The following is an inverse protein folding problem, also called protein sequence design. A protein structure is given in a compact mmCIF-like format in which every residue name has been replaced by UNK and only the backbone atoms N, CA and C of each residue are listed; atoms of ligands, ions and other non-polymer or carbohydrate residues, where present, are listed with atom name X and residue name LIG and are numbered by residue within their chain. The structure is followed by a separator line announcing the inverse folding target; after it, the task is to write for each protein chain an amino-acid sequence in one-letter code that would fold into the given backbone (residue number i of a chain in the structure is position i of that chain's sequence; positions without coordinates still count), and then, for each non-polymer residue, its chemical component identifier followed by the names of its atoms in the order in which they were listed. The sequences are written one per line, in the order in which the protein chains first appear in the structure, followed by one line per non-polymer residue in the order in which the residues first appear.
data_IF_851202042136
#
_entry.id   IF_851202042136
#
_cell.length_a   1.000
_cell.length_b   1.000
_cell.length_c   1.000
_cell.angle_alpha   90.00
_cell.angle_beta   90.00
_cell.angle_gamma   90.00
#
_symmetry.space_group_name_H-M   'P 1'
#
loop_
_entity.id
_entity.type
_entity.pdbx_description
1 polymer ?
#
# COMPACT_ATOMS: atom_id res chain seq x y z
N UNK A 1 -25.22 -14.34 14.94
CA UNK A 1 -24.03 -14.20 13.73
C UNK A 1 -23.78 -12.58 14.40
N UNK A 2 -22.39 -11.86 15.09
CA UNK A 2 -22.34 -10.57 14.98
C UNK A 2 -22.84 -9.38 14.15
N UNK A 3 -24.17 -8.49 14.86
CA UNK A 3 -24.60 -7.59 13.70
C UNK A 3 -22.96 -6.81 13.03
N UNK A 4 -23.74 -6.05 12.30
CA UNK A 4 -22.65 -5.46 11.55
C UNK A 4 -22.35 -4.35 12.46
N UNK A 5 -23.40 -3.73 13.14
CA UNK A 5 -22.78 -2.48 14.04
C UNK A 5 -22.13 -3.10 15.32
N UNK A 6 -21.66 -3.89 15.59
CA UNK A 6 -20.79 -4.80 16.65
C UNK A 6 -19.48 -4.61 15.55
N UNK A 7 -19.22 -4.87 14.69
CA UNK A 7 -18.20 -4.79 13.57
C UNK A 7 -17.73 -3.59 13.33
N UNK A 8 -18.71 -2.41 13.43
CA UNK A 8 -18.17 -1.42 12.61
C UNK A 8 -18.59 -0.16 13.52
N UNK A 9 -18.25 -0.70 14.82
CA UNK A 9 -18.11 0.15 16.25
C UNK A 9 -16.74 0.52 16.71
N UNK A 10 -16.77 1.91 16.83
CA UNK A 10 -15.01 2.55 17.40
C UNK A 10 -15.04 1.54 18.83
N UNK A 11 -15.27 1.38 19.50
CA UNK A 11 -14.88 0.38 20.62
C UNK A 11 -14.43 -1.17 20.36
N UNK A 12 -14.58 -1.49 18.85
CA UNK A 12 -13.75 -2.92 18.74
C UNK A 12 -12.73 -2.47 17.80
N UNK A 13 -11.87 -3.49 18.78
CA UNK A 13 -10.24 -2.86 18.23
C UNK A 13 -9.53 -3.21 17.25
N UNK A 14 -10.58 -4.18 16.38
CA UNK A 14 -10.26 -4.71 14.63
C UNK A 14 -10.51 -3.73 13.94
N UNK A 15 -11.54 -3.43 13.90
CA UNK A 15 -12.05 -1.69 13.27
C UNK A 15 -11.22 -0.06 13.60
N UNK A 16 -10.88 -0.03 14.58
CA UNK A 16 -10.08 0.98 14.94
C UNK A 16 -8.58 0.97 14.29
N UNK A 17 -8.04 -0.52 14.38
CA UNK A 17 -6.97 -0.96 13.70
C UNK A 17 -7.00 -0.53 12.38
N UNK A 18 -8.49 -1.27 11.93
CA UNK A 18 -8.15 -1.42 10.02
C UNK A 18 -8.53 0.52 9.89
N UNK A 19 -8.91 0.96 10.69
CA UNK A 19 -8.99 2.21 9.94
C UNK A 19 -7.58 2.91 10.12
N UNK A 20 -7.30 2.75 11.57
CA UNK A 20 -5.73 3.73 11.71
C UNK A 20 -4.39 2.93 10.39
N UNK A 21 -4.15 1.92 10.32
CA UNK A 21 -3.50 1.17 9.40
C UNK A 21 -3.74 1.78 7.80
N UNK A 22 -5.03 1.60 7.79
CA UNK A 22 -5.49 2.06 6.06
C UNK A 22 -5.00 3.56 6.01
N UNK A 23 -5.49 4.33 6.94
CA UNK A 23 -5.12 6.20 6.86
C UNK A 23 -3.24 6.15 7.02
N UNK A 24 -2.84 5.16 7.60
CA UNK A 24 -1.21 5.13 6.99
C UNK A 24 -0.91 5.03 6.02
N UNK A 25 -1.28 3.51 5.20
CA UNK A 25 -0.82 3.46 3.52
C UNK A 25 -1.80 4.50 3.37
N UNK A 26 -2.95 5.43 3.04
CA UNK A 26 -3.20 6.26 2.30
C UNK A 26 -2.08 7.06 2.07
N UNK A 27 -1.82 7.89 3.06
CA UNK A 27 -1.00 8.78 3.46
C UNK A 27 0.53 8.50 2.75
N UNK A 28 0.75 7.41 2.69
CA UNK A 28 1.75 7.00 2.27
C UNK A 28 2.14 6.91 0.30
N UNK A 29 0.97 6.66 0.45
CA UNK A 29 0.69 6.65 -1.09
C UNK A 29 0.58 7.95 -1.56
N UNK A 30 0.00 8.88 -0.85
CA UNK A 30 -0.15 10.76 -1.06
C UNK A 30 1.66 10.96 -1.36
N UNK A 31 2.30 10.52 -0.19
CA UNK A 31 3.55 11.01 0.12
C UNK A 31 4.68 10.29 -1.34
N UNK A 32 4.14 9.60 -2.08
CA UNK A 32 5.05 8.75 -2.78
C UNK A 32 4.39 9.69 -4.38
N UNK A 33 3.60 9.98 -4.37
CA UNK A 33 2.52 10.69 -5.24
C UNK A 33 3.63 11.90 -5.43
N UNK A 34 4.12 13.12 -4.14
CA UNK A 34 4.52 13.79 -3.86
C UNK A 34 6.30 13.77 -4.15
N UNK A 35 6.78 12.31 -3.72
CA UNK A 35 8.11 11.94 -4.23
C UNK A 35 8.70 11.96 -5.49
N UNK A 36 7.31 11.13 -5.82
CA UNK A 36 7.59 11.28 -7.83
C UNK A 36 7.57 12.73 -8.17
N UNK A 37 6.64 13.77 -7.87
CA UNK A 37 6.82 15.27 -8.45
C UNK A 37 7.98 16.12 -8.08
N UNK A 38 8.54 16.00 -6.75
CA UNK A 38 9.82 16.35 -6.49
C UNK A 38 11.08 15.94 -6.96
N UNK A 39 11.05 14.63 -7.28
CA UNK A 39 12.10 13.95 -8.43
C UNK A 39 12.10 14.62 -9.86
N UNK A 40 10.69 14.61 -10.47
CA UNK A 40 10.79 14.68 -11.41
C UNK A 40 11.35 16.45 -11.73
N UNK A 41 10.88 17.39 -10.30
CA UNK A 41 11.33 19.12 -10.96
C UNK A 41 13.17 19.12 -10.29
N UNK A 42 13.59 18.32 -9.46
CA UNK A 42 14.82 18.35 -9.50
C UNK A 42 15.80 17.50 -10.64
N UNK A 43 15.56 16.81 -10.92
CA UNK A 43 16.14 16.39 -12.16
C UNK A 43 15.36 16.76 -13.40
N UNK A 44 14.71 18.02 -13.27
CA UNK A 44 14.42 18.37 -14.60
C UNK A 44 14.00 17.50 -15.80
N UNK A 45 12.78 16.45 -14.96
CA UNK A 45 12.69 15.09 -16.02
C UNK A 45 11.06 14.98 -16.33
N UNK A 46 11.08 15.97 -17.59
CA UNK A 46 9.23 15.60 -17.68
C UNK A 46 8.71 14.88 -18.37
N UNK A 47 7.92 14.21 -18.65
CA UNK A 47 7.11 13.24 -18.93
C UNK A 47 6.55 13.92 -20.97
N UNK A 48 5.98 14.99 -19.99
CA UNK A 48 4.96 15.94 -21.21
C UNK A 48 5.31 16.46 -21.73
N UNK A 49 5.48 17.21 -22.57
CA UNK A 49 6.09 17.98 -23.72
C UNK A 49 5.27 19.34 -23.18
N UNK A 50 4.21 20.05 -22.53
CA UNK A 50 4.23 20.86 -21.91
C UNK A 50 4.73 21.08 -21.00
N UNK A 51 4.72 19.97 -19.77
CA UNK A 51 5.61 20.53 -18.51
C UNK A 51 7.11 20.88 -19.01
N UNK A 52 7.79 20.24 -19.89
CA UNK A 52 8.90 20.24 -20.59
C UNK A 52 9.28 21.76 -20.88
N UNK A 53 8.12 22.47 -21.56
CA UNK A 53 8.18 23.45 -22.26
C UNK A 53 8.01 24.66 -21.31
N UNK A 54 7.39 24.25 -20.52
CA UNK A 54 7.27 25.15 -19.32
C UNK A 54 8.73 25.65 -18.32
N UNK A 55 9.69 24.44 -18.26
CA UNK A 55 10.55 24.25 -17.88
C UNK A 55 11.80 24.60 -18.81
N UNK A 56 12.02 25.17 -20.04
CA UNK A 56 12.61 24.90 -20.91
C UNK A 56 13.56 24.05 -20.92
N UNK A 57 12.96 23.18 -20.74
CA UNK A 57 13.63 21.43 -20.91
C UNK A 57 13.46 20.67 -21.90
N UNK A 58 14.19 19.56 -22.21
CA UNK A 58 13.25 18.72 -23.65
C UNK A 58 12.55 17.67 -22.45
N UNK A 59 11.71 17.01 -23.26
CA UNK A 59 10.97 15.45 -22.58
C UNK A 59 12.40 14.61 -22.59
N UNK A 60 12.28 14.15 -21.46
CA UNK A 60 13.19 12.96 -20.93
C UNK A 60 12.61 11.86 -19.78
N UNK A 61 12.75 11.05 -19.62
CA UNK A 61 12.81 9.97 -18.91
C UNK A 61 14.06 10.02 -17.73
N UNK A 62 14.03 9.74 -16.32
CA UNK A 62 15.14 9.89 -15.67
C UNK A 62 14.90 8.35 -14.57
N UNK A 63 16.18 7.67 -14.60
CA UNK A 63 15.44 6.52 -13.98
C UNK A 63 15.79 6.20 -12.23
N UNK A 64 15.73 7.56 -11.70
CA UNK A 64 14.93 7.52 -10.63
C UNK A 64 14.01 8.36 -10.01
N UNK A 65 13.11 9.07 -10.90
CA UNK A 65 11.48 9.28 -11.28
C UNK A 65 11.05 7.94 -11.57
N UNK A 66 11.62 6.98 -12.71
CA UNK A 66 10.64 5.90 -13.12
C UNK A 66 11.05 4.66 -12.14
N UNK A 67 12.09 4.71 -11.10
CA UNK A 67 12.05 3.91 -9.91
C UNK A 67 11.23 4.08 -8.74
N UNK A 68 10.55 5.58 -8.34
CA UNK A 68 9.59 6.09 -7.80
C UNK A 68 8.26 5.62 -7.98
N UNK A 69 8.02 5.91 -9.77
CA UNK A 69 6.84 5.79 -10.08
C UNK A 69 6.80 4.05 -9.96
N UNK A 70 7.76 3.47 -10.21
CA UNK A 70 7.56 1.84 -10.03
C UNK A 70 6.89 1.55 -8.78
N UNK A 71 7.27 2.06 -7.60
CA UNK A 71 7.40 1.65 -6.83
C UNK A 71 5.87 2.13 -6.03
N UNK A 72 5.41 3.27 -6.49
CA UNK A 72 3.77 4.10 -6.19
C UNK A 72 3.27 2.99 -6.87
N UNK A 73 3.35 2.65 -8.36
CA UNK A 73 2.43 1.47 -9.05
C UNK A 73 2.55 0.59 -8.10
N UNK A 74 2.98 -0.56 -7.81
CA UNK A 74 3.10 -1.64 -6.88
C UNK A 74 1.95 -1.27 -5.53
N UNK A 75 2.33 0.11 -5.14
CA UNK A 75 1.41 0.56 -4.12
C UNK A 75 0.26 0.41 -4.52
N UNK A 76 -0.46 1.29 -5.79
CA UNK A 76 -1.31 1.36 -6.59
C UNK A 76 -2.22 0.15 -6.40
N UNK A 77 -1.59 -0.95 -7.06
CA UNK A 77 -1.22 -2.06 -7.43
C UNK A 77 -2.12 -3.40 -6.11
N UNK A 78 -1.36 -2.91 -4.67
CA UNK A 78 -1.55 -4.09 -3.84
C UNK A 78 -2.14 -3.32 -2.74
N UNK A 79 -2.39 -2.28 -2.35
CA UNK A 79 -2.79 -1.39 -1.61
C UNK A 79 -4.36 -1.25 -1.29
N UNK A 80 -5.26 -0.85 -2.08
CA UNK A 80 -6.52 -1.16 -2.76
C UNK A 80 -7.58 -2.57 -2.68
N UNK A 81 -6.15 -3.69 -3.16
CA UNK A 81 -6.80 -5.27 -3.06
C UNK A 81 -6.89 -5.52 -1.75
N UNK A 82 -5.83 -4.85 -0.76
CA UNK A 82 -5.76 -5.12 0.85
C UNK A 82 -6.82 -4.42 1.66
N UNK A 83 -7.04 -3.22 1.14
CA UNK A 83 -8.82 -2.74 1.67
C UNK A 83 -9.41 -3.30 1.45
N UNK A 84 -10.08 -4.34 0.15
CA UNK A 84 -11.38 -4.75 0.54
C UNK A 84 -10.91 -5.85 0.90
N UNK A 85 -9.72 -6.84 0.97
CA UNK A 85 -9.53 -8.17 1.78
C UNK A 85 -9.86 -7.93 2.68
N UNK A 86 -9.32 -6.67 3.74
CA UNK A 86 -9.14 -6.76 5.25
C UNK A 86 -10.49 -6.53 5.62
N UNK A 87 -11.61 -5.32 5.23
CA UNK A 87 -12.63 -5.19 5.16
C UNK A 87 -13.32 -6.56 5.08
N UNK A 88 -13.25 -7.14 4.19
CA UNK A 88 -13.80 -8.53 4.17
C UNK A 88 -13.73 -9.84 5.22
N UNK A 89 -12.11 -9.29 5.75
CA UNK A 89 -11.36 -10.54 7.13
C UNK A 89 -12.27 -9.92 8.00
N UNK A 90 -12.56 -8.50 8.07
CA UNK A 90 -12.87 -7.96 9.69
C UNK A 90 -14.28 -8.28 9.62
N UNK A 91 -15.33 -8.58 8.53
CA UNK A 91 -16.65 -8.62 8.97
C UNK A 91 -16.66 -10.46 9.27
N UNK A 92 -15.21 -11.05 9.24
CA UNK A 92 -15.75 -12.61 9.68
C UNK A 92 -15.25 -12.70 11.13
N UNK A 93 -15.32 -11.27 12.07
CA UNK A 93 -15.47 -11.59 13.10
C UNK A 93 -13.56 -12.43 13.43
N UNK A 94 -12.70 -12.17 13.16
CA UNK A 94 -11.73 -12.72 13.88
C UNK A 94 -11.14 -12.26 15.12
N UNK A 95 -10.38 -13.53 15.24
CA UNK A 95 -9.50 -13.31 16.81
C UNK A 95 -8.35 -11.79 16.47
N UNK A 96 -9.05 -10.53 17.50
CA UNK A 96 -8.42 -9.11 17.34
C UNK A 96 -6.80 -9.47 17.23
N UNK A 97 -6.19 -10.54 18.31
CA UNK A 97 -4.55 -10.17 18.26
C UNK A 97 -3.98 -10.56 16.77
N UNK A 98 -4.78 -12.12 16.10
CA UNK A 98 -4.48 -12.05 14.38
C UNK A 98 -4.70 -10.96 13.93
N UNK A 99 -5.74 -10.37 13.62
CA UNK A 99 -5.78 -9.36 12.70
C UNK A 99 -5.57 -8.01 12.91
N UNK A 100 -5.02 -7.64 14.38
CA UNK A 100 -4.29 -6.53 14.56
C UNK A 100 -2.51 -6.83 14.22
N UNK A 101 -2.31 -7.95 14.02
CA UNK A 101 -0.65 -8.74 13.83
C UNK A 101 -0.78 -8.26 12.17
N UNK A 102 -1.94 -9.22 11.32
CA UNK A 102 -2.19 -8.56 10.06
C UNK A 102 -1.86 -7.60 9.42
N UNK A 103 -2.33 -6.63 10.00
CA UNK A 103 -2.65 -5.03 9.42
C UNK A 103 -1.48 -4.67 10.11
N UNK A 104 -0.92 -4.91 11.13
CA UNK A 104 0.93 -4.15 10.92
C UNK A 104 1.60 -4.64 10.69
N UNK A 105 2.11 -5.96 10.36
CA UNK A 105 3.03 -6.40 9.59
C UNK A 105 2.96 -6.51 8.30
N UNK A 106 1.37 -6.14 7.10
CA UNK A 106 0.79 -5.73 6.25
C UNK A 106 1.87 -4.32 5.62
N UNK A 107 1.29 -3.59 6.80
CA UNK A 107 1.40 -1.99 6.75
C UNK A 107 3.22 -2.26 7.35
N UNK A 108 3.76 -2.44 7.96
CA UNK A 108 5.51 -2.46 7.94
C UNK A 108 6.21 -3.07 6.79
N UNK A 109 5.60 -3.75 6.03
CA UNK A 109 6.00 -4.28 4.64
C UNK A 109 5.96 -3.73 4.01
N UNK A 110 4.98 -3.23 3.27
CA UNK A 110 4.48 -1.84 2.51
C UNK A 110 5.67 -0.51 2.90
N UNK A 111 6.05 -0.41 4.02
CA UNK A 111 6.87 0.71 3.99
C UNK A 111 8.09 0.59 3.93
N UNK A 112 8.37 -1.10 4.39
CA UNK A 112 9.84 -1.61 4.18
C UNK A 112 10.50 -1.41 2.62
N UNK A 113 9.49 -2.27 1.95
CA UNK A 113 8.67 -2.01 0.57
C UNK A 113 9.80 -1.05 -0.48
N UNK A 114 8.60 0.03 0.02
CA UNK A 114 8.69 1.45 -0.44
C UNK A 114 10.05 2.05 -0.37
N UNK A 115 10.60 1.84 0.87
CA UNK A 115 11.85 2.39 1.36
C UNK A 115 13.11 1.38 0.39
N UNK A 116 13.21 0.49 0.70
CA UNK A 116 14.06 -0.52 -0.15
C UNK A 116 14.23 -0.52 -1.55
N UNK A 117 12.44 0.16 -2.05
CA UNK A 117 12.60 0.46 -3.78
C UNK A 117 13.33 2.05 -3.65
N UNK A 118 12.65 2.75 -3.29
CA UNK A 118 12.77 4.29 -3.69
C UNK A 118 13.58 4.84 -2.41
N UNK A 119 14.12 4.69 -1.93
CA UNK A 119 14.86 5.60 -0.63
C UNK A 119 16.28 4.85 -0.91
N UNK A 120 16.69 3.65 -0.54
CA UNK A 120 17.30 2.63 -0.20
C UNK A 120 17.46 1.44 -1.30
N UNK A 121 18.55 1.24 -2.25
CA UNK A 121 18.75 0.50 -3.30
C UNK A 121 19.30 -0.52 -3.03
N UNK A 122 18.26 -1.42 -2.16
CA UNK A 122 18.84 -2.89 -1.87
C UNK A 122 18.99 -3.75 -3.27
N UNK A 123 19.70 -4.48 -3.32
CA UNK A 123 19.62 -5.35 -4.47
C UNK A 123 19.16 -6.93 -3.89
N UNK A 124 18.42 -7.35 -4.86
CA UNK A 124 17.38 -8.58 -4.36
C UNK A 124 18.14 -9.57 -3.77
N UNK A 125 17.23 -9.96 -2.27
CA UNK A 125 15.46 -10.45 -2.80
C UNK A 125 14.69 -9.39 -1.45
N UNK A 126 15.41 -8.24 -1.22
CA UNK A 126 14.63 -8.11 -0.13
C UNK A 126 13.16 -7.42 -0.61
N UNK A 127 13.35 -6.98 -1.80
CA UNK A 127 12.02 -6.18 -2.52
C UNK A 127 11.17 -7.61 -2.75
N UNK A 128 11.31 -8.85 -3.72
CA UNK A 128 10.57 -10.03 -3.79
C UNK A 128 10.07 -10.72 -2.18
N UNK A 129 10.81 -10.53 -0.74
CA UNK A 129 10.29 -10.50 0.33
C UNK A 129 9.51 -10.22 0.95
N UNK A 130 9.55 -8.88 1.04
CA UNK A 130 8.83 -7.61 0.88
C UNK A 130 7.08 -7.82 0.50
N UNK A 131 7.23 -8.02 -0.71
CA UNK A 131 6.48 -7.92 -1.55
C UNK A 131 5.68 -9.42 -1.18
N UNK A 132 5.87 -10.65 -1.24
CA UNK A 132 5.34 -11.50 -0.84
C UNK A 132 4.58 -11.77 0.82
N UNK A 133 5.53 -10.98 1.49
CA UNK A 133 4.69 -11.18 2.57
C UNK A 133 3.20 -10.04 2.53
N UNK A 134 3.24 -9.21 2.13
CA UNK A 134 2.21 -8.59 1.88
C UNK A 134 0.88 -9.09 0.73
N UNK A 135 1.43 -10.08 -0.49
CA UNK A 135 0.60 -10.80 -1.11
C UNK A 135 -0.32 -12.01 -0.35
N UNK A 136 0.58 -12.68 0.35
CA UNK A 136 0.56 -13.61 1.29
C UNK A 136 -0.85 -13.46 2.19
N UNK A 137 -0.70 -12.35 3.14
CA UNK A 137 -1.34 -11.72 3.90
C UNK A 137 -2.63 -11.20 2.95
N UNK A 138 -2.94 -10.60 1.85
CA UNK A 138 -4.13 -10.31 1.43
C UNK A 138 -4.61 -11.64 0.78
N UNK A 139 -3.63 -12.25 0.47
CA UNK A 139 -4.57 -13.53 0.27
C UNK A 139 -4.94 -14.45 1.14
N UNK A 140 -4.75 -15.23 2.18
CA UNK A 140 -5.67 -15.19 3.51
C UNK A 140 -6.48 -14.73 3.77
N UNK A 141 -6.47 -13.19 3.97
CA UNK A 141 -7.73 -12.34 4.71
C UNK A 141 -9.38 -12.71 3.23
N UNK A 142 -8.87 -12.88 1.91
CA UNK A 142 -9.38 -13.01 0.71
C UNK A 142 -9.59 -14.49 1.21
N UNK A 143 -8.83 -15.44 1.23
CA UNK A 143 -9.57 -17.06 1.62
C UNK A 143 -10.62 -17.01 3.00
N UNK A 144 -10.14 -16.50 3.44
CA UNK A 144 -10.97 -16.36 5.31
C UNK A 144 -12.46 -16.09 5.06
N UNK A 145 -12.44 -14.20 4.42
CA UNK A 145 -13.84 -14.06 4.00
C UNK A 145 -14.59 -14.78 2.83
N UNK A 146 -14.08 -15.59 2.36
CA UNK A 146 -14.29 -16.58 1.25
C UNK A 146 -15.40 -17.91 1.77
N UNK A 147 -14.58 -18.37 2.62
CA UNK A 147 -14.63 -19.94 3.28
C UNK A 147 -16.02 -19.09 4.24
N UNK A 148 -16.06 -17.97 4.92
CA UNK A 148 -16.64 -17.74 6.14
C UNK A 148 -18.04 -17.01 5.10
N UNK A 149 -18.25 -16.56 3.92
CA UNK A 149 -19.67 -16.15 3.08
C UNK A 149 -19.97 -17.52 1.66
N UNK A 150 -19.43 -18.24 1.60
CA UNK A 150 -19.42 -19.49 1.16
C UNK A 150 -20.74 -20.40 1.61
N UNK A 151 -21.20 -19.98 2.79
CA UNK A 151 -22.63 -20.88 2.60
C UNK A 151 -24.02 -20.39 3.49
#
# INVERSE_FOLDING_TARGET
MANIEDVLNLDDPIFRGFIFYNALLILKCMAMSALTATRRFKNKAFANPEDAAAQKVKVRTDDSVERVRRAHLNDLENIPIYFVASFGYMLTNPAPALALTLFRVFTAARFVHTFVYAVVVVPQPARGLSWGVGYFITGFMAVQTLLHFCH
#
